data_IF_041915521312
#
_entry.id   IF_041915521312
#
_cell.length_a   1.000
_cell.length_b   1.000
_cell.length_c   1.000
_cell.angle_alpha   90.00
_cell.angle_beta   90.00
_cell.angle_gamma   90.00
#
_symmetry.space_group_name_H-M   'P 1'
#
loop_
_entity.id
_entity.type
_entity.pdbx_description
1 polymer ?
#
# COMPACT_ATOMS: atom_id res chain seq x y z
N UNK A 1 4.50 50.49 -12.93
CA UNK A 1 5.12 49.54 -11.35
C UNK A 1 4.24 48.59 -10.69
N UNK A 2 4.77 47.42 -11.16
CA UNK A 2 4.09 46.26 -10.14
C UNK A 2 4.79 46.43 -9.06
N UNK A 3 3.99 46.73 -7.60
CA UNK A 3 4.88 46.76 -6.41
C UNK A 3 5.47 45.47 -6.17
N UNK A 4 7.00 45.39 -5.83
CA UNK A 4 7.22 43.83 -5.79
C UNK A 4 6.79 43.05 -4.38
N UNK A 5 6.29 41.95 -4.94
CA UNK A 5 5.71 41.28 -3.60
C UNK A 5 7.12 40.95 -2.91
N UNK A 6 7.35 41.32 -1.86
CA UNK A 6 8.71 40.54 -1.10
C UNK A 6 8.28 39.30 -0.28
N UNK A 7 9.16 38.67 -0.97
CA UNK A 7 8.66 37.28 -0.92
C UNK A 7 8.58 37.33 0.84
N UNK A 8 7.77 36.29 1.22
CA UNK A 8 7.47 35.84 2.30
C UNK A 8 8.54 34.97 3.27
N UNK A 9 9.53 35.57 3.76
CA UNK A 9 10.38 35.17 4.82
C UNK A 9 9.80 34.23 5.79
N UNK A 10 9.89 33.16 6.22
CA UNK A 10 9.42 32.70 7.56
C UNK A 10 10.34 33.77 9.01
N UNK A 11 9.11 34.09 9.67
CA UNK A 11 10.22 34.59 10.61
C UNK A 11 9.54 33.86 11.81
N UNK A 12 10.55 33.05 12.10
CA UNK A 12 11.06 32.34 13.21
C UNK A 12 10.75 33.42 14.86
N UNK A 13 11.51 34.34 14.35
CA UNK A 13 11.27 35.21 15.94
C UNK A 13 9.81 35.56 16.57
N UNK A 14 9.04 35.77 15.65
CA UNK A 14 7.65 36.34 15.78
C UNK A 14 6.77 35.12 15.97
N UNK A 15 6.99 33.76 15.07
CA UNK A 15 6.26 32.73 15.88
C UNK A 15 7.06 32.24 16.96
N UNK A 16 8.11 32.44 17.33
CA UNK A 16 8.13 32.05 19.34
C UNK A 16 7.77 32.79 19.55
N UNK A 17 7.79 34.06 19.21
CA UNK A 17 6.92 34.85 21.01
C UNK A 17 5.89 34.65 21.03
N UNK A 18 4.38 34.43 19.81
CA UNK A 18 3.46 34.22 19.93
C UNK A 18 3.33 32.44 21.21
N UNK A 19 4.07 32.01 20.67
CA UNK A 19 4.45 30.70 21.55
C UNK A 19 4.44 30.96 23.32
N UNK A 20 5.65 31.48 23.11
CA UNK A 20 6.07 32.35 24.64
C UNK A 20 4.84 33.25 25.46
N UNK A 21 4.26 34.17 24.60
CA UNK A 21 3.11 34.54 25.10
C UNK A 21 1.88 33.96 25.45
N UNK A 22 1.87 32.60 24.95
CA UNK A 22 0.66 31.43 24.95
C UNK A 22 1.08 30.95 25.98
N UNK A 23 2.63 30.45 26.24
CA UNK A 23 3.12 30.26 27.88
C UNK A 23 2.43 31.29 28.81
N UNK A 24 2.83 32.23 28.96
CA UNK A 24 2.61 32.66 29.67
C UNK A 24 1.04 33.30 30.32
N UNK A 25 0.25 33.02 29.02
CA UNK A 25 -1.22 33.18 29.18
C UNK A 25 -1.66 31.54 29.90
N UNK A 26 -1.03 30.40 29.69
CA UNK A 26 -1.47 29.37 30.42
C UNK A 26 -0.87 29.56 31.45
N UNK A 27 0.34 30.23 31.86
CA UNK A 27 0.71 30.25 33.77
C UNK A 27 -0.21 31.04 34.54
N UNK A 28 -1.22 31.66 33.65
CA UNK A 28 -1.99 32.57 34.42
C UNK A 28 -3.15 31.91 34.92
N UNK A 29 -3.63 31.53 36.41
CA UNK A 29 -4.64 30.87 37.03
C UNK A 29 -5.98 31.07 35.88
N UNK A 30 -6.08 32.30 36.17
CA UNK A 30 -7.33 32.78 35.73
C UNK A 30 -7.68 32.83 33.90
N UNK A 31 -6.90 33.00 32.88
CA UNK A 31 -6.25 32.59 31.69
C UNK A 31 -6.65 31.59 30.98
N UNK A 32 -5.70 30.46 31.75
CA UNK A 32 -5.98 29.20 32.13
C UNK A 32 -7.48 28.84 32.23
N UNK A 33 -8.12 29.00 33.18
CA UNK A 33 -9.43 28.74 33.13
C UNK A 33 -10.35 28.74 32.20
N UNK A 34 -9.97 29.81 30.99
CA UNK A 34 -10.79 30.00 29.76
C UNK A 34 -10.39 28.94 28.81
N UNK A 35 -11.66 28.53 28.06
CA UNK A 35 -11.48 28.21 26.66
C UNK A 35 -10.92 28.37 25.54
N UNK A 36 -10.63 29.90 25.86
CA UNK A 36 -10.85 30.66 24.76
C UNK A 36 -9.32 31.05 24.74
N UNK A 37 -8.52 30.85 26.19
CA UNK A 37 -6.98 31.09 25.26
C UNK A 37 -6.08 29.62 25.42
N UNK A 38 -6.85 28.48 25.42
CA UNK A 38 -6.92 27.26 25.16
C UNK A 38 -7.06 26.89 23.49
N UNK A 39 -7.77 28.04 22.94
CA UNK A 39 -8.27 27.85 21.47
C UNK A 39 -7.17 28.28 20.34
N UNK A 40 -6.78 29.92 21.29
CA UNK A 40 -5.57 30.93 20.76
C UNK A 40 -4.14 29.94 20.74
N UNK A 41 -4.03 28.92 21.87
CA UNK A 41 -3.02 28.35 22.40
C UNK A 41 -3.02 27.47 20.88
N UNK A 42 -4.17 26.56 20.71
CA UNK A 42 -3.81 25.44 19.82
C UNK A 42 -3.56 26.42 18.27
N UNK A 43 -4.31 27.61 17.50
CA UNK A 43 -4.18 28.45 16.62
C UNK A 43 -2.72 28.55 16.36
N UNK A 44 -2.21 29.19 17.75
CA UNK A 44 -0.49 29.60 17.61
C UNK A 44 0.12 28.63 16.85
N UNK A 45 0.46 27.29 17.78
CA UNK A 45 0.86 25.99 17.19
C UNK A 45 0.26 25.66 16.11
N UNK A 46 -0.20 25.92 15.96
CA UNK A 46 -0.43 25.39 14.53
C UNK A 46 0.03 25.84 13.10
N UNK A 47 0.13 27.48 13.39
CA UNK A 47 0.72 28.48 12.77
C UNK A 47 2.14 28.02 12.40
N UNK A 48 2.39 28.30 13.19
CA UNK A 48 4.20 27.82 13.66
C UNK A 48 3.97 26.68 12.88
N UNK A 49 3.46 25.25 12.84
CA UNK A 49 3.56 24.26 11.98
C UNK A 49 3.41 24.28 10.73
N UNK A 50 2.50 25.16 10.10
CA UNK A 50 1.87 25.34 8.92
C UNK A 50 2.94 25.87 8.16
N UNK A 51 3.71 27.45 8.65
CA UNK A 51 4.00 28.32 8.17
C UNK A 51 5.60 27.96 7.26
N UNK A 52 6.14 26.83 7.53
CA UNK A 52 7.71 26.34 6.55
C UNK A 52 6.79 26.37 5.72
N UNK A 53 5.90 25.69 5.21
CA UNK A 53 5.51 25.01 3.28
C UNK A 53 4.17 25.70 3.47
N UNK A 54 3.44 26.55 3.98
CA UNK A 54 2.15 27.31 3.45
C UNK A 54 1.95 27.70 1.88
N UNK A 55 3.11 28.04 1.62
CA UNK A 55 2.96 28.85 0.19
C UNK A 55 3.46 27.96 -0.87
N UNK A 56 3.72 26.55 -0.85
CA UNK A 56 4.32 25.30 -1.65
C UNK A 56 2.74 24.22 -1.78
N UNK A 57 2.30 23.98 -3.19
CA UNK A 57 1.51 22.94 -3.49
C UNK A 57 1.81 21.99 -4.53
N UNK A 58 1.44 20.91 -4.71
CA UNK A 58 1.84 20.44 -6.44
C UNK A 58 1.34 21.01 -7.60
N UNK A 59 1.81 20.78 -8.20
CA UNK A 59 1.41 21.39 -9.54
C UNK A 59 2.00 22.71 -9.73
N UNK A 60 1.83 23.30 -8.78
CA UNK A 60 2.47 24.87 -8.77
C UNK A 60 3.70 25.02 -10.03
N UNK A 61 3.73 26.53 -10.79
CA UNK A 61 4.44 26.56 -11.32
C UNK A 61 6.09 27.45 -10.63
N UNK A 62 7.29 26.82 -10.65
CA UNK A 62 8.05 27.41 -10.22
C UNK A 62 8.38 28.70 -9.71
N UNK A 63 7.70 29.51 -10.72
CA UNK A 63 8.34 30.98 -11.63
C UNK A 63 6.98 31.83 -9.46
N UNK A 64 6.20 30.55 -9.74
CA UNK A 64 5.37 31.21 -8.37
C UNK A 64 6.00 30.95 -6.87
N UNK A 65 7.08 29.68 -7.16
CA UNK A 65 6.84 29.19 -5.86
C UNK A 65 8.11 30.49 -5.35
N UNK A 66 9.36 31.11 -6.60
CA UNK A 66 10.41 31.89 -6.29
C UNK A 66 9.46 33.53 -5.65
N UNK A 67 8.02 33.69 -6.48
CA UNK A 67 7.32 34.78 -6.02
C UNK A 67 7.02 34.71 -4.70
N UNK A 68 6.47 33.97 -4.03
CA UNK A 68 6.39 33.25 -2.94
C UNK A 68 7.08 33.41 -1.48
N UNK A 69 8.27 32.62 -2.05
CA UNK A 69 9.41 32.31 -0.81
C UNK A 69 10.68 32.80 -1.20
N UNK A 70 10.55 33.57 -2.50
CA UNK A 70 12.51 33.86 -2.85
C UNK A 70 13.13 32.88 -3.42
N UNK A 71 14.04 33.18 -3.82
CA UNK A 71 15.09 32.04 -4.96
C UNK A 71 15.38 30.85 -4.09
N UNK A 72 15.90 29.75 -4.52
CA UNK A 72 16.61 28.89 -4.09
C UNK A 72 17.56 29.31 -3.45
N UNK A 73 18.27 28.82 -1.94
CA UNK A 73 19.62 28.80 -1.92
C UNK A 73 21.29 28.06 -2.72
N UNK A 74 20.47 27.11 -2.91
CA UNK A 74 20.71 25.85 -3.96
C UNK A 74 20.20 25.49 -4.76
N UNK A 75 20.27 24.85 -6.14
CA UNK A 75 19.78 23.79 -7.46
C UNK A 75 20.69 22.61 -6.98
N UNK A 76 20.06 21.41 -7.20
CA UNK A 76 20.83 20.10 -7.24
C UNK A 76 20.08 19.76 -8.23
N UNK A 77 20.78 17.85 -8.87
CA UNK A 77 19.61 17.31 -9.12
C UNK A 77 19.60 16.16 -7.95
N UNK A 78 18.87 15.55 -7.99
CA UNK A 78 18.08 14.24 -6.86
C UNK A 78 17.11 13.34 -7.43
N UNK A 79 17.49 12.15 -7.12
CA UNK A 79 17.13 10.83 -7.51
C UNK A 79 15.78 10.64 -6.48
N UNK A 80 14.69 10.48 -6.96
CA UNK A 80 13.28 10.35 -5.94
C UNK A 80 12.77 9.25 -6.07
N UNK A 81 12.57 7.73 -5.62
CA UNK A 81 12.25 6.46 -6.34
C UNK A 81 12.37 6.31 -8.21
N UNK A 82 13.38 6.41 -8.19
CA UNK A 82 14.42 6.31 -9.88
C UNK A 82 13.66 7.32 -10.22
N UNK A 83 13.12 8.61 -10.69
CA UNK A 83 12.99 9.49 -10.98
C UNK A 83 14.17 10.82 -10.78
N UNK A 84 14.77 11.36 -11.83
CA UNK A 84 15.69 12.69 -11.52
C UNK A 84 14.77 13.80 -11.48
N UNK A 85 15.18 14.44 -10.74
CA UNK A 85 14.24 15.85 -10.61
C UNK A 85 15.19 17.09 -10.38
N UNK A 86 15.07 18.42 -10.45
CA UNK A 86 15.45 19.82 -10.49
C UNK A 86 15.48 19.90 -8.68
N UNK A 87 16.47 19.42 -7.21
CA UNK A 87 15.83 19.61 -6.07
C UNK A 87 16.47 21.12 -5.84
N UNK A 88 15.11 22.36 -5.34
CA UNK A 88 15.27 23.21 -5.17
C UNK A 88 15.80 23.65 -3.51
N UNK A 89 16.62 23.86 -2.72
CA UNK A 89 16.76 23.84 -1.50
C UNK A 89 16.07 25.33 -1.30
N UNK A 90 15.45 25.36 -0.19
CA UNK A 90 15.30 26.48 0.92
C UNK A 90 15.35 25.84 2.18
N UNK A 91 14.99 27.29 3.02
CA UNK A 91 15.77 27.24 4.43
C UNK A 91 15.03 25.74 4.87
N UNK A 92 13.81 25.31 5.03
CA UNK A 92 12.69 24.92 5.49
C UNK A 92 12.65 23.81 4.49
N UNK A 93 12.84 23.62 3.78
CA UNK A 93 12.08 22.61 2.21
C UNK A 93 13.11 22.79 1.25
N UNK A 94 13.09 21.24 0.34
CA UNK A 94 13.60 21.15 -0.57
C UNK A 94 12.15 21.00 -1.89
N UNK A 95 12.49 21.82 -2.79
CA UNK A 95 11.12 21.77 -3.38
C UNK A 95 12.04 20.78 -4.63
N UNK A 96 11.17 20.02 -5.37
CA UNK A 96 11.37 18.72 -6.52
C UNK A 96 10.60 19.48 -7.64
N UNK A 97 11.47 19.81 -8.73
CA UNK A 97 10.80 20.90 -9.94
C UNK A 97 10.91 19.22 -11.03
N UNK A 98 10.05 19.42 -12.09
CA UNK A 98 10.41 18.48 -13.48
C UNK A 98 9.26 19.36 -14.24
N UNK A 99 9.79 18.97 -15.40
CA UNK A 99 8.60 19.63 -16.49
C UNK A 99 7.72 21.26 -16.05
N UNK A 100 8.92 21.86 -15.89
CA UNK A 100 8.26 23.43 -14.76
C UNK A 100 7.17 23.19 -14.01
N UNK A 101 7.18 22.68 -13.02
CA UNK A 101 5.90 21.96 -12.25
C UNK A 101 6.58 22.18 -10.71
N UNK A 102 6.48 21.91 -9.75
CA UNK A 102 6.68 21.45 -8.45
C UNK A 102 5.81 20.52 -8.68
N UNK A 103 6.48 19.22 -8.63
CA UNK A 103 6.30 17.97 -8.54
C UNK A 103 5.82 17.51 -7.16
N UNK A 104 6.82 17.43 -5.77
CA UNK A 104 6.58 17.36 -4.76
C UNK A 104 7.77 18.16 -3.99
N UNK A 105 7.94 18.46 -2.27
CA UNK A 105 8.51 18.84 -1.41
C UNK A 105 9.04 18.12 -0.58
N UNK A 106 9.80 18.07 0.08
CA UNK A 106 10.38 17.72 1.82
C UNK A 106 10.74 18.75 2.34
N UNK A 107 9.78 18.86 3.91
CA UNK A 107 10.57 19.49 4.61
C UNK A 107 11.89 18.89 5.22
N UNK A 108 12.67 19.93 5.54
CA UNK A 108 14.13 19.77 5.94
C UNK A 108 14.48 20.43 7.67
N UNK A 109 13.20 21.61 7.77
CA UNK A 109 13.48 21.87 8.92
C UNK A 109 12.07 22.08 9.28
N UNK A 110 11.82 22.02 11.13
CA UNK A 110 10.72 22.75 11.38
C UNK A 110 10.83 23.45 12.53
N UNK A 111 9.97 24.81 12.77
CA UNK A 111 10.56 26.06 13.53
C UNK A 111 9.72 25.31 14.89
N UNK A 112 9.37 24.27 15.00
CA UNK A 112 8.81 23.41 16.64
C UNK A 112 8.14 22.19 15.83
N UNK A 113 9.19 21.22 15.60
CA UNK A 113 8.51 19.87 15.58
C UNK A 113 7.32 19.62 16.26
N UNK A 114 7.07 19.73 17.23
CA UNK A 114 5.79 18.54 18.45
C UNK A 114 4.89 19.93 18.49
N UNK A 115 4.72 20.90 17.15
CA UNK A 115 3.58 21.92 17.04
C UNK A 115 2.29 20.99 16.81
N UNK A 116 2.51 20.39 15.72
CA UNK A 116 0.98 19.42 15.50
C UNK A 116 0.17 19.32 16.96
N UNK A 117 1.02 18.09 17.07
CA UNK A 117 0.36 17.61 18.54
C UNK A 117 0.31 18.77 19.66
N UNK A 118 1.00 19.61 19.96
CA UNK A 118 0.48 20.71 21.01
C UNK A 118 -0.46 21.57 20.43
N UNK A 119 -0.88 21.07 19.01
CA UNK A 119 -2.22 22.06 18.65
C UNK A 119 -3.35 21.37 19.34
N UNK A 120 -2.92 20.32 18.93
CA UNK A 120 -4.15 19.04 19.25
C UNK A 120 -4.34 19.18 20.99
N UNK A 121 -3.57 19.06 21.95
CA UNK A 121 -3.50 19.27 23.41
C UNK A 121 -4.53 20.34 23.42
N UNK A 122 -3.61 21.66 22.90
CA UNK A 122 -4.51 22.86 23.35
C UNK A 122 -5.87 22.89 22.78
N UNK A 123 -6.41 22.55 21.66
CA UNK A 123 -8.28 22.23 21.18
C UNK A 123 -8.39 21.39 22.16
N UNK A 124 -8.15 20.30 22.18
CA UNK A 124 -9.09 19.44 23.28
C UNK A 124 -9.09 19.78 24.73
N UNK A 125 -8.10 20.56 24.83
CA UNK A 125 -8.38 21.42 26.67
C UNK A 125 -9.45 22.33 26.55
N UNK A 126 -9.35 23.20 25.43
CA UNK A 126 -10.32 24.05 25.43
C UNK A 126 -11.99 23.57 25.38
N UNK A 127 -12.31 21.64 24.80
CA UNK A 127 -13.37 21.51 24.76
C UNK A 127 -13.46 20.93 25.51
N UNK A 128 -12.31 20.59 27.08
CA UNK A 128 -12.68 19.96 28.27
C UNK A 128 -13.37 20.91 28.92
N UNK A 129 -12.83 22.12 29.12
CA UNK A 129 -13.20 23.44 29.66
C UNK A 129 -14.70 24.15 28.94
N UNK A 130 -14.54 23.84 28.34
CA UNK A 130 -16.21 24.40 27.71
C UNK A 130 -16.66 23.74 26.45
N UNK A 131 -17.20 22.46 26.47
CA UNK A 131 -17.85 21.74 25.58
C UNK A 131 -18.61 22.79 24.47
N UNK A 132 -19.36 24.11 24.31
CA UNK A 132 -19.46 25.18 23.31
C UNK A 132 -18.89 25.24 22.24
N UNK A 133 -17.20 24.82 22.44
CA UNK A 133 -16.45 25.03 21.77
C UNK A 133 -15.88 24.37 20.80
N UNK A 134 -17.31 23.41 21.11
CA UNK A 134 -17.08 22.17 19.93
C UNK A 134 -16.77 22.24 18.63
N UNK A 135 -17.28 23.33 18.15
CA UNK A 135 -17.33 23.43 16.21
C UNK A 135 -15.93 23.93 15.92
N UNK A 136 -15.44 24.92 16.93
CA UNK A 136 -14.33 25.63 17.23
C UNK A 136 -13.09 24.61 17.30
N UNK A 137 -13.31 24.37 18.18
CA UNK A 137 -12.53 22.88 18.34
C UNK A 137 -11.96 21.68 17.06
N UNK A 138 -13.31 21.22 16.50
CA UNK A 138 -13.26 20.84 15.43
C UNK A 138 -12.70 20.98 14.06
N UNK A 139 -13.18 22.60 13.99
CA UNK A 139 -12.43 23.10 12.94
C UNK A 139 -10.70 23.48 12.86
N UNK A 140 -10.78 23.52 14.21
CA UNK A 140 -8.84 23.44 14.62
C UNK A 140 -8.12 22.01 14.19
N UNK A 141 -8.86 21.20 14.44
CA UNK A 141 -8.47 19.76 14.94
C UNK A 141 -8.22 19.23 13.19
N UNK A 142 -9.55 19.83 12.46
CA UNK A 142 -9.72 19.68 10.87
C UNK A 142 -8.05 20.17 10.53
N UNK A 143 -7.76 21.05 10.50
CA UNK A 143 -6.93 22.08 9.73
C UNK A 143 -5.82 21.14 10.02
N UNK A 144 -5.37 20.79 11.56
CA UNK A 144 -4.23 20.37 12.10
C UNK A 144 -3.87 18.98 11.44
N UNK A 145 -5.05 17.99 11.12
CA UNK A 145 -5.48 16.72 10.22
C UNK A 145 -5.13 16.46 9.16
N UNK A 146 -5.64 17.80 8.44
CA UNK A 146 -5.46 18.00 6.77
C UNK A 146 -3.88 18.20 6.39
N UNK A 147 -3.36 19.40 7.54
CA UNK A 147 -1.87 19.57 7.43
C UNK A 147 -0.75 17.96 7.33
N UNK A 148 -1.21 17.46 8.45
CA UNK A 148 -0.57 16.59 9.03
C UNK A 148 -0.38 15.57 7.75
N UNK A 149 -1.95 15.32 7.10
CA UNK A 149 -2.09 14.14 5.83
C UNK A 149 -1.21 14.63 4.94
N UNK A 150 -1.23 15.90 4.47
CA UNK A 150 -0.32 16.39 3.22
C UNK A 150 1.06 16.35 4.19
N UNK A 151 1.68 16.51 5.06
CA UNK A 151 3.05 16.05 5.62
C UNK A 151 2.93 14.33 4.98
N UNK A 152 2.33 13.69 5.58
CA UNK A 152 2.16 12.20 5.13
C UNK A 152 2.21 12.16 3.39
N UNK A 153 1.35 12.65 3.12
CA UNK A 153 1.73 12.63 1.64
C UNK A 153 2.91 12.71 1.02
N UNK A 154 3.16 13.97 1.10
CA UNK A 154 4.57 14.32 0.68
C UNK A 154 6.08 13.52 1.52
N UNK A 155 5.47 12.98 2.51
CA UNK A 155 6.78 11.99 3.08
C UNK A 155 6.88 10.66 2.10
N UNK A 156 5.68 10.08 1.43
CA UNK A 156 5.61 8.84 0.84
C UNK A 156 6.48 9.67 -0.93
N UNK A 157 5.75 10.68 -1.45
CA UNK A 157 6.83 11.13 -2.26
C UNK A 157 8.22 11.40 -2.21
N UNK A 158 8.92 11.77 -1.01
CA UNK A 158 9.55 11.91 -1.13
C UNK A 158 11.05 10.66 -0.53
N UNK A 159 10.18 9.75 -0.19
CA UNK A 159 11.10 8.60 0.48
C UNK A 159 10.54 8.78 2.14
N UNK A 160 10.44 9.51 2.69
CA UNK A 160 10.79 9.75 4.29
C UNK A 160 9.41 9.18 5.09
N UNK A 161 9.56 7.91 5.29
CA UNK A 161 8.37 6.95 5.63
C UNK A 161 8.26 6.76 6.89
N UNK A 162 8.86 7.22 7.86
CA UNK A 162 9.26 6.91 9.07
C UNK A 162 8.51 8.59 9.40
N UNK A 163 8.84 9.78 8.46
CA UNK A 163 8.37 11.44 9.44
C UNK A 163 6.76 10.67 8.64
N UNK A 164 6.38 10.43 7.47
CA UNK A 164 5.26 10.58 7.24
C UNK A 164 4.43 9.71 7.76
N UNK A 165 4.31 8.51 8.58
CA UNK A 165 3.91 7.72 9.33
C UNK A 165 3.79 8.56 10.87
N UNK A 166 4.63 9.33 11.17
CA UNK A 166 4.08 9.97 12.60
C UNK A 166 3.18 10.95 12.33
N UNK A 167 3.13 11.55 11.01
CA UNK A 167 2.35 12.81 10.15
C UNK A 167 0.96 12.31 10.22
N UNK A 168 0.73 11.24 9.48
CA UNK A 168 -0.42 10.37 9.74
C UNK A 168 -1.00 9.91 10.89
N UNK A 169 -0.67 9.61 11.75
CA UNK A 169 -0.53 8.97 13.18
C UNK A 169 -1.10 10.28 13.55
N UNK A 170 -0.56 11.69 13.81
CA UNK A 170 -0.94 13.06 14.71
C UNK A 170 -1.96 13.47 13.85
N UNK A 171 -2.52 13.34 12.21
CA UNK A 171 -3.23 13.19 11.81
C UNK A 171 -4.39 12.63 12.35
N UNK A 172 -4.20 11.02 12.60
CA UNK A 172 -5.48 10.21 13.45
C UNK A 172 -5.43 10.90 14.92
N UNK A 173 -4.37 11.28 15.30
CA UNK A 173 -4.47 11.68 16.49
C UNK A 173 -5.79 13.05 16.65
N UNK A 174 -5.42 13.97 16.02
CA UNK A 174 -6.34 15.20 15.99
C UNK A 174 -7.76 14.62 15.53
N UNK A 175 -8.19 13.72 14.67
CA UNK A 175 -9.49 12.90 14.38
C UNK A 175 -9.93 12.24 15.81
N UNK A 176 -9.24 12.00 17.02
CA UNK A 176 -9.62 11.41 17.94
C UNK A 176 -10.17 11.76 19.14
N UNK A 177 -9.70 13.19 18.74
CA UNK A 177 -10.51 14.33 19.63
C UNK A 177 -12.18 13.85 19.92
N UNK A 178 -12.62 13.71 21.23
CA UNK A 178 -14.27 13.58 21.73
C UNK A 178 -15.03 15.02 20.64
N UNK A 179 -14.43 15.63 20.51
CA UNK A 179 -14.90 17.15 19.54
C UNK A 179 -15.19 16.67 18.06
N UNK A 180 -14.37 15.62 17.49
CA UNK A 180 -14.99 15.08 16.18
C UNK A 180 -15.27 13.94 16.30
N UNK A 181 -15.74 13.83 15.25
CA UNK A 181 -17.43 12.69 15.02
C UNK A 181 -16.58 11.38 14.88
N UNK A 182 -16.01 11.44 13.73
CA UNK A 182 -15.07 9.83 14.15
C UNK A 182 -13.91 9.97 13.35
N UNK A 183 -12.51 8.97 13.88
CA UNK A 183 -11.52 9.12 12.90
C UNK A 183 -11.23 8.43 12.09
N UNK A 184 -10.71 8.43 11.22
CA UNK A 184 -9.92 7.92 10.07
C UNK A 184 -9.24 6.69 10.45
N UNK A 185 -9.69 5.15 10.52
CA UNK A 185 -8.55 4.69 10.31
C UNK A 185 -7.75 4.11 9.72
N UNK A 186 -7.91 4.45 8.29
CA UNK A 186 -7.23 4.30 7.09
C UNK A 186 -5.71 5.48 7.31
N UNK A 187 -5.88 6.16 7.99
CA UNK A 187 -4.81 7.19 8.65
C UNK A 187 -3.81 6.00 9.29
N UNK A 188 -4.09 5.23 9.99
CA UNK A 188 -3.10 4.72 10.86
C UNK A 188 -2.67 2.67 10.10
N UNK A 189 -3.76 2.41 8.83
CA UNK A 189 -2.94 1.83 8.09
C UNK A 189 -2.14 2.61 7.15
N UNK A 190 -2.12 3.49 6.66
CA UNK A 190 -0.79 4.27 5.77
C UNK A 190 -0.13 4.12 6.83
N UNK A 191 -0.06 4.70 8.40
CA UNK A 191 0.89 4.91 8.91
C UNK A 191 1.68 3.34 9.22
N UNK A 192 1.02 2.17 9.00
CA UNK A 192 1.88 0.91 9.67
C UNK A 192 2.61 0.38 8.21
N UNK A 193 1.55 0.53 7.15
CA UNK A 193 2.16 0.58 5.75
C UNK A 193 3.80 0.82 5.48
N UNK A 194 3.65 2.22 6.00
CA UNK A 194 5.18 2.90 5.63
C UNK A 194 6.60 2.37 6.55
N UNK A 195 5.84 1.97 7.88
CA UNK A 195 6.72 1.55 8.54
C UNK A 195 7.29 0.01 8.39
N UNK A 196 6.19 -0.87 7.73
CA UNK A 196 6.33 -1.79 7.12
C UNK A 196 7.67 -1.93 6.07
N UNK A 197 7.63 -1.39 4.79
CA UNK A 197 8.62 -0.72 3.92
C UNK A 197 9.79 -0.39 4.46
N UNK A 198 9.75 0.74 5.47
CA UNK A 198 10.91 0.99 6.45
C UNK A 198 11.48 0.23 7.06
N UNK A 199 10.86 -1.18 7.44
CA UNK A 199 11.18 -2.31 8.30
C UNK A 199 12.69 -2.75 7.69
N UNK A 200 12.19 -2.60 6.50
CA UNK A 200 13.60 -3.89 5.96
C UNK A 200 14.68 -2.95 5.77
N UNK A 201 15.00 -1.42 6.10
CA UNK A 201 15.91 -1.04 6.52
C UNK A 201 16.10 -0.82 7.72
N UNK A 202 15.02 -0.64 8.74
CA UNK A 202 15.41 -0.39 9.84
C UNK A 202 14.20 -1.17 10.40
N UNK A 203 14.53 -2.68 11.38
CA UNK A 203 13.53 -3.61 11.79
C UNK A 203 12.85 -2.84 13.04
N UNK A 204 13.02 -1.59 13.83
CA UNK A 204 12.61 -0.96 14.69
C UNK A 204 11.42 -0.81 14.24
N UNK A 205 11.39 -0.53 13.30
CA UNK A 205 9.84 0.03 12.41
C UNK A 205 8.88 -0.85 12.27
N UNK A 206 9.01 -2.04 12.19
CA UNK A 206 8.31 -3.03 12.38
C UNK A 206 7.51 -3.35 13.64
N UNK A 207 7.83 -2.37 14.69
CA UNK A 207 6.95 -3.04 15.93
C UNK A 207 6.25 -1.95 16.13
N UNK A 208 6.54 -0.75 16.03
CA UNK A 208 5.33 0.51 15.78
C UNK A 208 4.49 0.23 14.61
N UNK A 209 5.14 -0.16 13.06
CA UNK A 209 4.03 -0.10 12.49
C UNK A 209 3.14 -1.58 12.13
N UNK A 210 3.42 -2.59 13.23
CA UNK A 210 2.45 -3.63 13.78
C UNK A 210 1.45 -3.11 14.79
N UNK A 211 2.00 -2.11 15.52
CA UNK A 211 0.88 -1.68 16.61
C UNK A 211 -0.05 -0.97 15.41
N UNK A 212 -0.05 0.10 14.72
CA UNK A 212 -0.53 1.07 14.06
C UNK A 212 -1.18 0.09 12.79
N UNK A 213 -1.10 -1.09 12.46
CA UNK A 213 -1.61 -1.82 11.61
C UNK A 213 -2.80 -2.43 12.71
N UNK A 214 -2.51 -3.28 13.99
CA UNK A 214 -3.18 -3.87 15.17
C UNK A 214 -4.07 -2.89 15.53
N UNK A 215 -3.96 -1.99 15.59
CA UNK A 215 -4.96 -0.87 16.23
C UNK A 215 -6.12 -0.63 14.74
N UNK A 216 -5.92 -0.53 13.43
CA UNK A 216 -6.74 0.02 12.58
C UNK A 216 -7.51 -1.19 12.21
N UNK A 217 -7.16 -2.44 12.43
CA UNK A 217 -8.01 -3.52 12.23
C UNK A 217 -8.91 -3.83 13.46
N UNK A 218 -8.28 -3.21 15.17
CA UNK A 218 -9.14 -3.41 15.59
C UNK A 218 -10.47 -2.58 15.69
N UNK A 219 -10.35 -1.37 14.64
CA UNK A 219 -11.28 -0.10 14.27
C UNK A 219 -12.16 -0.56 13.38
N UNK A 220 -12.06 -1.99 13.00
CA UNK A 220 -12.54 -2.35 11.63
C UNK A 220 -12.62 -2.10 10.76
N UNK A 221 -11.19 -1.79 10.17
CA UNK A 221 -10.81 -1.54 9.10
C UNK A 221 -10.20 -2.43 7.89
N UNK A 222 -10.27 -3.22 7.33
CA UNK A 222 -9.48 -3.33 6.06
C UNK A 222 -9.43 -2.29 5.19
N UNK A 223 -8.41 -2.41 3.47
CA UNK A 223 -8.48 -2.16 2.40
C UNK A 223 -9.00 -3.11 1.76
N UNK A 224 -9.61 -2.30 0.94
CA UNK A 224 -10.35 -3.51 -0.16
C UNK A 224 -10.06 -4.81 -1.02
N UNK A 225 -8.91 -4.85 -0.96
CA UNK A 225 -7.92 -5.90 -0.81
C UNK A 225 -7.55 -6.85 0.19
N UNK A 226 -7.90 -6.41 1.53
CA UNK A 226 -7.21 -6.95 2.36
C UNK A 226 -5.48 -7.14 3.10
N UNK A 227 -5.46 -6.02 2.54
CA UNK A 227 -3.38 -5.76 1.93
C UNK A 227 -3.29 -5.43 3.68
N UNK A 228 -3.74 -4.97 4.37
CA UNK A 228 -3.51 -4.68 6.20
C UNK A 228 -3.15 -6.20 6.62
N UNK A 229 -3.68 -7.22 6.71
CA UNK A 229 -3.47 -8.33 7.18
C UNK A 229 -1.86 -9.06 6.79
N UNK A 230 -1.60 -8.55 5.38
CA UNK A 230 -0.14 -9.27 4.63
C UNK A 230 1.32 -8.44 5.24
N UNK A 231 0.58 -6.69 5.48
CA UNK A 231 1.46 -5.72 5.67
C UNK A 231 1.82 -6.07 7.50
N UNK A 232 0.65 -6.39 8.34
CA UNK A 232 0.72 -6.82 9.73
C UNK A 232 1.68 -8.34 10.21
N UNK A 233 1.19 -9.26 8.90
CA UNK A 233 2.32 -10.05 8.76
C UNK A 233 3.93 -9.93 8.59
N UNK A 234 4.67 -8.92 7.76
CA UNK A 234 5.48 -8.49 7.51
C UNK A 234 6.14 -7.57 8.92
N UNK A 235 5.16 -7.39 9.69
CA UNK A 235 5.77 -6.74 10.99
C UNK A 235 6.27 -7.10 11.91
N UNK A 236 5.23 -8.61 11.48
CA UNK A 236 5.27 -9.86 13.15
C UNK A 236 6.49 -10.84 12.51
N UNK A 237 6.29 -10.94 11.53
CA UNK A 237 7.52 -12.28 10.95
C UNK A 237 8.84 -11.36 10.56
N UNK A 238 9.38 -9.75 10.84
CA UNK A 238 10.42 -9.25 10.15
C UNK A 238 10.95 -9.18 11.57
N UNK A 239 10.13 -9.37 12.99
CA UNK A 239 10.75 -9.11 14.24
C UNK A 239 10.50 -10.65 14.76
N UNK A 240 10.51 -12.12 13.78
CA UNK A 240 10.76 -13.43 14.66
C UNK A 240 12.36 -13.45 15.47
N UNK A 241 13.08 -13.15 15.42
CA UNK A 241 14.11 -13.15 15.90
C UNK A 241 14.13 -12.86 17.59
N UNK A 242 13.43 -11.62 17.99
CA UNK A 242 13.35 -11.01 18.81
C UNK A 242 12.27 -12.20 20.01
N UNK A 243 11.20 -12.31 19.29
CA UNK A 243 10.89 -13.28 20.08
C UNK A 243 9.46 -14.24 19.02
N UNK A 244 10.49 -15.46 19.11
CA UNK A 244 9.60 -16.78 18.13
C UNK A 244 7.81 -16.71 18.07
N UNK A 245 7.11 -16.21 18.74
CA UNK A 245 5.75 -16.22 19.41
C UNK A 245 5.43 -15.47 18.09
N UNK A 246 5.87 -14.69 17.46
CA UNK A 246 5.78 -13.71 16.39
C UNK A 246 5.34 -14.58 15.19
N UNK A 247 5.67 -16.01 14.85
CA UNK A 247 5.60 -16.43 13.88
C UNK A 247 4.34 -16.96 14.36
N UNK A 248 4.01 -17.21 15.31
CA UNK A 248 2.43 -18.23 15.35
C UNK A 248 1.57 -16.27 15.29
N UNK A 249 1.76 -15.76 15.91
CA UNK A 249 0.65 -14.50 15.87
C UNK A 249 0.44 -13.96 13.77
N UNK A 250 1.65 -13.59 13.60
CA UNK A 250 1.76 -14.21 11.98
C UNK A 250 0.64 -14.73 11.06
N UNK A 251 0.67 -16.39 11.28
CA UNK A 251 0.02 -17.34 10.78
C UNK A 251 -1.09 -17.22 11.06
N UNK A 252 -1.81 -16.88 12.25
CA UNK A 252 -3.09 -16.49 12.72
C UNK A 252 -3.48 -14.89 12.11
N UNK A 253 -3.15 -13.99 11.72
CA UNK A 253 -3.31 -12.65 10.80
C UNK A 253 -3.60 -13.48 9.60
N UNK A 254 -2.68 -14.16 9.35
CA UNK A 254 -2.79 -14.58 7.52
C UNK A 254 -4.05 -15.35 7.49
N UNK A 255 -4.10 -16.61 8.55
CA UNK A 255 -5.53 -16.77 7.91
C UNK A 255 -6.57 -16.29 8.65
N UNK A 256 -6.86 -15.34 9.51
CA UNK A 256 -7.92 -14.14 9.38
C UNK A 256 -7.97 -13.56 8.22
N UNK A 257 -6.92 -12.68 7.72
CA UNK A 257 -6.83 -12.03 6.43
C UNK A 257 -7.63 -13.21 5.21
N UNK A 258 -7.06 -14.32 4.94
CA UNK A 258 -7.46 -15.01 4.19
C UNK A 258 -9.12 -15.85 4.25
N UNK A 259 -9.78 -15.86 4.93
CA UNK A 259 -11.33 -15.76 5.79
C UNK A 259 -11.79 -14.75 5.11
N UNK A 260 -11.33 -13.46 5.17
CA UNK A 260 -11.64 -12.20 5.14
C UNK A 260 -11.48 -12.16 3.27
N UNK A 261 -10.60 -12.30 2.74
CA UNK A 261 -10.26 -12.05 1.29
C UNK A 261 -9.61 -13.32 0.90
N UNK A 262 -10.36 -14.16 0.23
CA UNK A 262 -9.56 -15.83 0.02
C UNK A 262 -8.79 -15.31 -1.34
N UNK A 263 -9.38 -14.21 -2.25
CA UNK A 263 -8.87 -13.87 -3.34
C UNK A 263 -7.54 -13.22 -2.77
N UNK A 264 -7.20 -12.79 -2.18
CA UNK A 264 -5.77 -12.23 -1.88
C UNK A 264 -4.23 -12.82 -1.96
N UNK A 265 -3.70 -12.97 -3.00
CA UNK A 265 -2.36 -13.65 -3.06
C UNK A 265 -1.41 -13.26 -2.30
N UNK A 266 -0.90 -11.72 -2.21
CA UNK A 266 -0.41 -12.10 -1.09
C UNK A 266 -0.39 -12.46 0.31
N UNK A 267 -1.62 -12.62 0.91
CA UNK A 267 -1.80 -13.23 1.71
C UNK A 267 -1.66 -14.71 1.74
N UNK A 268 -2.02 -15.53 0.46
CA UNK A 268 -1.69 -17.00 0.31
C UNK A 268 -0.14 -16.88 0.16
N UNK A 269 0.72 -16.41 -0.62
CA UNK A 269 2.02 -16.17 -0.50
C UNK A 269 2.56 -16.29 0.73
N UNK A 270 2.20 -15.15 2.06
CA UNK A 270 2.61 -15.22 2.78
C UNK A 270 2.42 -16.37 3.98
N UNK A 271 1.16 -17.38 3.68
CA UNK A 271 1.21 -18.43 4.02
C UNK A 271 1.95 -19.55 3.45
N UNK A 272 2.07 -19.57 2.29
CA UNK A 272 2.60 -20.78 1.93
C UNK A 272 3.86 -20.26 2.19
N UNK A 273 4.68 -19.21 2.31
CA UNK A 273 6.22 -18.99 3.18
C UNK A 273 6.38 -19.00 4.38
N UNK A 274 5.14 -19.32 5.28
CA UNK A 274 5.61 -19.24 6.89
C UNK A 274 5.46 -21.40 6.31
N UNK A 275 4.59 -21.82 5.88
CA UNK A 275 4.49 -23.28 5.89
C UNK A 275 6.01 -23.99 4.82
N UNK A 276 6.18 -23.61 4.50
CA UNK A 276 7.40 -23.98 3.68
C UNK A 276 8.88 -23.17 4.47
N UNK A 277 9.12 -22.20 5.37
CA UNK A 277 10.24 -21.80 6.03
C UNK A 277 10.25 -22.03 6.84
N UNK A 278 9.13 -22.12 8.24
CA UNK A 278 9.17 -22.48 9.30
C UNK A 278 8.91 -23.48 10.13
N UNK A 279 9.53 -24.46 10.60
CA UNK A 279 8.98 -25.69 11.07
C UNK A 279 7.87 -25.71 12.53
N UNK A 280 6.79 -26.60 12.37
CA UNK A 280 5.81 -26.22 13.52
C UNK A 280 4.44 -25.85 13.33
N UNK A 281 4.72 -24.72 12.28
CA UNK A 281 3.40 -23.95 11.46
C UNK A 281 2.41 -24.68 11.14
N UNK A 282 2.79 -25.96 10.71
CA UNK A 282 1.56 -26.55 10.22
C UNK A 282 1.75 -27.14 8.43
N UNK A 283 0.70 -27.51 7.91
CA UNK A 283 0.62 -28.26 6.73
C UNK A 283 0.17 -27.37 5.30
N UNK A 284 0.54 -27.11 4.48
CA UNK A 284 -0.29 -26.40 3.36
C UNK A 284 -1.67 -27.11 3.47
N UNK A 285 -1.71 -28.26 3.50
CA UNK A 285 -2.84 -29.22 3.48
C UNK A 285 -3.78 -28.51 4.47
N UNK A 286 -3.52 -28.03 5.48
CA UNK A 286 -4.89 -27.55 6.39
C UNK A 286 -4.82 -26.51 5.77
N UNK A 287 -4.85 -25.69 5.08
CA UNK A 287 -5.38 -24.57 4.48
C UNK A 287 -6.08 -24.79 3.28
N UNK A 288 -5.90 -26.24 2.41
CA UNK A 288 -6.96 -26.55 1.80
C UNK A 288 -7.98 -26.99 2.30
N UNK A 289 -8.06 -28.18 3.74
CA UNK A 289 -9.35 -28.06 4.23
C UNK A 289 -9.91 -27.05 4.79
N UNK A 290 -9.39 -26.07 5.24
CA UNK A 290 -10.34 -25.00 5.72
C UNK A 290 -11.34 -23.95 4.52
N UNK A 291 -10.29 -23.79 2.92
CA UNK A 291 -10.82 -23.17 1.76
C UNK A 291 -12.19 -24.02 1.77
N UNK A 292 -11.78 -25.30 1.32
CA UNK A 292 -12.71 -26.36 0.86
C UNK A 292 -13.88 -26.65 1.66
N UNK A 293 -14.14 -26.30 3.02
CA UNK A 293 -14.73 -26.50 3.70
C UNK A 293 -15.45 -24.83 3.97
N UNK A 294 -15.12 -23.94 3.76
CA UNK A 294 -15.76 -22.59 2.99
C UNK A 294 -16.76 -22.65 1.88
N UNK A 295 -15.62 -23.64 0.81
CA UNK A 295 -16.35 -23.35 -0.38
C UNK A 295 -17.88 -24.08 -0.25
N UNK A 296 -17.70 -25.72 0.45
CA UNK A 296 -18.91 -26.11 1.03
C UNK A 296 -20.32 -24.92 1.47
N UNK A 297 -19.60 -24.08 2.43
CA UNK A 297 -20.91 -23.59 3.23
C UNK A 297 -21.07 -22.17 1.83
N UNK A 298 -20.49 -21.92 1.13
CA UNK A 298 -20.69 -21.00 0.11
C UNK A 298 -19.94 -21.89 -1.63
N UNK A 299 -20.90 -22.39 -1.80
CA UNK A 299 -20.33 -23.09 -3.16
C UNK A 299 -20.59 -21.74 -4.71
N UNK A 300 -21.24 -21.06 -4.35
CA UNK A 300 -21.00 -19.90 -5.36
C UNK A 300 -19.96 -18.62 -5.60
N UNK A 301 -19.39 -18.66 -4.31
CA UNK A 301 -18.15 -18.09 -3.93
C UNK A 301 -16.95 -17.79 -4.99
N UNK A 302 -17.07 -16.98 -5.97
CA UNK A 302 -15.86 -16.81 -6.74
C UNK A 302 -14.31 -16.83 -6.32
N UNK A 303 -14.14 -16.40 -5.27
CA UNK A 303 -12.94 -15.65 -4.98
C UNK A 303 -12.45 -17.19 -3.80
N UNK A 304 -12.99 -17.98 -3.65
CA UNK A 304 -13.05 -18.90 -2.35
C UNK A 304 -12.04 -20.35 -3.46
N UNK A 305 -13.04 -20.42 -4.72
CA UNK A 305 -12.72 -21.39 -5.93
C UNK A 305 -10.98 -20.62 -6.18
N UNK A 306 -10.96 -19.48 -6.78
CA UNK A 306 -10.12 -18.42 -7.05
C UNK A 306 -8.42 -19.01 -6.01
N UNK A 307 -8.83 -18.75 -4.83
CA UNK A 307 -7.87 -19.09 -3.56
C UNK A 307 -7.53 -20.55 -3.82
N UNK A 308 -8.28 -21.61 -3.59
CA UNK A 308 -8.20 -22.92 -3.82
C UNK A 308 -7.14 -23.18 -4.79
N UNK A 309 -7.64 -22.77 -6.20
CA UNK A 309 -6.55 -22.74 -7.18
C UNK A 309 -5.36 -22.47 -7.17
N UNK A 310 -4.89 -21.22 -6.39
CA UNK A 310 -4.01 -20.34 -6.26
C UNK A 310 -2.71 -21.30 -5.29
N UNK A 311 -3.59 -22.13 -3.96
CA UNK A 311 -2.77 -22.80 -3.14
C UNK A 311 -2.48 -24.08 -4.08
N UNK A 312 -3.01 -24.19 -4.74
CA UNK A 312 -3.08 -25.82 -5.51
C UNK A 312 -1.70 -25.84 -6.04
N UNK A 313 -1.41 -24.17 -6.96
CA UNK A 313 -0.47 -23.91 -8.13
C UNK A 313 0.61 -24.12 -7.19
N UNK A 314 0.86 -23.64 -6.16
CA UNK A 314 1.88 -23.43 -4.75
C UNK A 314 2.32 -24.69 -4.95
N UNK A 315 1.52 -25.26 -4.76
CA UNK A 315 1.47 -27.04 -4.50
C UNK A 315 1.95 -27.73 -5.60
N UNK A 316 2.10 -27.25 -6.43
CA UNK A 316 2.81 -28.13 -7.91
C UNK A 316 1.33 -28.58 -8.37
N UNK A 317 0.34 -28.86 -7.65
CA UNK A 317 -0.81 -29.25 -8.45
C UNK A 317 -1.71 -29.01 -9.20
N UNK A 318 -1.20 -29.06 -10.50
CA UNK A 318 -1.73 -28.17 -11.42
C UNK A 318 -3.19 -28.70 -11.72
N UNK A 319 -3.33 -29.88 -11.29
CA UNK A 319 -4.84 -30.33 -11.97
C UNK A 319 -5.75 -29.91 -10.93
N UNK A 320 -5.40 -29.88 -9.65
CA UNK A 320 -6.47 -29.39 -8.52
C UNK A 320 -6.67 -28.05 -9.12
N UNK A 321 -5.28 -27.02 -9.26
CA UNK A 321 -5.68 -25.94 -9.97
C UNK A 321 -6.82 -25.37 -10.99
N UNK A 322 -6.65 -26.52 -11.93
CA UNK A 322 -7.28 -26.18 -13.01
C UNK A 322 -8.42 -26.64 -12.77
N UNK A 323 -9.07 -27.54 -12.26
CA UNK A 323 -10.37 -27.65 -12.08
C UNK A 323 -10.81 -26.57 -10.75
N UNK A 324 -10.00 -26.04 -9.96
CA UNK A 324 -10.60 -24.79 -9.38
C UNK A 324 -10.99 -23.23 -10.37
N UNK A 325 -9.94 -23.57 -11.14
CA UNK A 325 -10.59 -21.89 -11.93
C UNK A 325 -11.42 -22.41 -13.00
N UNK A 326 -11.57 -23.72 -13.44
CA UNK A 326 -12.81 -24.01 -13.79
C UNK A 326 -13.61 -23.60 -13.35
N UNK A 327 -14.08 -23.77 -12.02
CA UNK A 327 -15.33 -23.28 -11.33
C UNK A 327 -15.50 -21.98 -11.05
N UNK A 328 -13.87 -21.22 -11.38
CA UNK A 328 -14.03 -19.80 -11.02
C UNK A 328 -14.69 -19.01 -12.59
N UNK A 329 -14.21 -19.83 -13.95
CA UNK A 329 -14.95 -19.21 -14.91
C UNK A 329 -16.69 -19.99 -15.50
N UNK A 330 -17.05 -20.66 -14.83
CA UNK A 330 -18.07 -21.25 -14.84
C UNK A 330 -18.99 -20.34 -13.74
N UNK A 331 -18.44 -19.64 -12.74
CA UNK A 331 -19.22 -18.77 -12.20
C UNK A 331 -19.20 -17.85 -12.75
N UNK A 332 -18.12 -17.04 -13.24
CA UNK A 332 -17.92 -15.90 -13.91
C UNK A 332 -17.00 -15.61 -14.92
N UNK A 333 -17.60 -16.12 -16.32
CA UNK A 333 -17.09 -16.36 -17.50
C UNK A 333 -16.31 -15.14 -18.03
N UNK A 334 -16.79 -13.99 -17.49
CA UNK A 334 -15.80 -12.65 -17.90
C UNK A 334 -15.14 -12.14 -17.59
N UNK A 335 -14.20 -12.96 -16.00
CA UNK A 335 -13.38 -12.53 -14.98
C UNK A 335 -12.11 -12.84 -16.40
N UNK A 336 -11.35 -11.71 -16.19
CA UNK A 336 -10.08 -11.61 -17.25
C UNK A 336 -9.13 -12.75 -16.73
N UNK A 337 -8.88 -12.62 -15.04
CA UNK A 337 -7.99 -13.30 -14.15
C UNK A 337 -8.28 -14.55 -14.42
N UNK A 338 -9.74 -14.94 -14.09
CA UNK A 338 -10.20 -16.24 -14.22
C UNK A 338 -9.63 -17.13 -15.51
N UNK A 339 -9.51 -16.11 -16.51
CA UNK A 339 -9.56 -17.08 -18.07
C UNK A 339 -7.92 -16.77 -18.26
N UNK A 340 -7.47 -16.30 -17.83
CA UNK A 340 -6.11 -16.06 -18.10
C UNK A 340 -4.94 -17.01 -17.15
N UNK A 341 -5.19 -16.96 -15.86
CA UNK A 341 -4.59 -18.36 -15.02
C UNK A 341 -5.57 -19.77 -15.45
N UNK A 342 -6.32 -19.68 -15.65
CA UNK A 342 -6.89 -20.99 -16.36
C UNK A 342 -5.99 -21.42 -17.54
N UNK A 343 -5.50 -20.95 -18.63
CA UNK A 343 -4.24 -20.51 -19.74
C UNK A 343 -2.99 -21.18 -19.17
N UNK A 344 -2.43 -19.68 -18.03
CA UNK A 344 -1.50 -20.09 -17.82
C UNK A 344 -1.06 -21.27 -17.07
N UNK A 345 -2.14 -22.22 -15.77
CA UNK A 345 -1.90 -23.62 -15.47
C UNK A 345 -2.17 -24.97 -16.37
N UNK A 346 -2.96 -24.50 -17.56
CA UNK A 346 -2.70 -25.63 -18.60
C UNK A 346 -1.11 -25.26 -18.92
N UNK A 347 -0.37 -24.45 -19.71
CA UNK A 347 0.76 -24.02 -20.16
C UNK A 347 2.14 -24.66 -19.57
N UNK A 348 1.68 -24.51 -18.21
CA UNK A 348 2.69 -24.94 -16.89
C UNK A 348 3.06 -26.38 -16.72
N UNK A 349 1.38 -26.76 -16.94
CA UNK A 349 1.16 -28.26 -16.67
C UNK A 349 2.48 -28.81 -18.49
N UNK A 350 1.71 -28.38 -19.61
CA UNK A 350 2.33 -28.53 -20.58
C UNK A 350 4.12 -28.72 -20.81
N UNK A 351 3.90 -27.66 -19.68
CA UNK A 351 5.63 -27.27 -19.59
C UNK A 351 6.55 -28.72 -18.70
N UNK A 352 5.97 -28.98 -17.59
CA UNK A 352 6.00 -29.82 -16.38
C UNK A 352 6.44 -31.41 -17.42
N UNK A 353 5.33 -31.78 -18.27
CA UNK A 353 5.07 -32.72 -18.80
C UNK A 353 6.26 -33.13 -20.05
N UNK A 354 6.47 -31.60 -20.83
CA UNK A 354 7.58 -31.85 -21.59
C UNK A 354 9.01 -31.93 -21.06
N UNK A 355 9.01 -31.10 -19.83
CA UNK A 355 10.19 -31.67 -19.27
C UNK A 355 10.67 -33.26 -18.92
N UNK A 356 9.28 -33.29 -18.50
CA UNK A 356 9.16 -35.14 -18.13
C UNK A 356 9.94 -35.76 -19.79
N UNK A 357 9.07 -35.62 -20.64
CA UNK A 357 9.53 -35.85 -21.86
C UNK A 357 11.02 -36.09 -22.28
N UNK A 358 11.15 -35.35 -21.75
CA UNK A 358 12.67 -34.79 -22.35
C UNK A 358 13.80 -35.63 -21.37
N UNK A 359 13.51 -35.65 -20.70
CA UNK A 359 14.40 -36.75 -19.83
C UNK A 359 14.39 -38.37 -19.75
N UNK A 360 13.12 -38.46 -20.57
CA UNK A 360 12.94 -39.90 -20.75
C UNK A 360 14.01 -40.50 -22.30
N UNK A 361 14.67 -41.69 -21.96
CA UNK A 361 15.15 -42.30 -22.88
C UNK A 361 14.19 -43.02 -23.81
N UNK A 362 13.82 -43.08 -25.16
CA UNK A 362 12.95 -43.59 -25.80
C UNK A 362 13.30 -44.66 -27.06
N UNK A 363 12.58 -45.82 -26.63
CA UNK A 363 12.50 -47.46 -27.45
C UNK A 363 12.82 -47.30 -28.70
N UNK A 364 11.37 -45.90 -29.13
CA UNK A 364 11.42 -45.89 -30.74
C UNK A 364 10.89 -44.37 -31.21
N UNK A 365 10.80 -44.00 -32.02
CA UNK A 365 10.11 -42.65 -32.68
C UNK A 365 8.90 -42.89 -32.48
N UNK A 366 7.74 -44.16 -32.16
CA UNK A 366 6.62 -44.01 -32.20
C UNK A 366 6.11 -43.71 -30.33
N UNK A 367 6.91 -43.94 -30.03
CA UNK A 367 6.74 -44.09 -28.55
C UNK A 367 6.79 -42.58 -28.01
N UNK A 368 7.93 -42.00 -28.59
CA UNK A 368 8.08 -40.21 -28.55
C UNK A 368 7.25 -39.22 -28.90
N UNK A 369 6.68 -39.90 -29.93
CA UNK A 369 5.40 -39.01 -30.57
C UNK A 369 4.20 -39.63 -29.89
N UNK A 370 4.35 -40.17 -29.44
CA UNK A 370 2.85 -40.45 -28.47
C UNK A 370 3.18 -39.82 -27.42
N UNK A 371 4.05 -39.35 -26.59
CA UNK A 371 4.27 -38.14 -25.17
C UNK A 371 4.40 -37.15 -26.01
N UNK A 372 5.17 -36.72 -27.05
CA UNK A 372 4.52 -35.40 -27.86
C UNK A 372 3.30 -35.08 -27.99
N UNK A 373 2.62 -35.91 -28.56
CA UNK A 373 1.11 -35.87 -28.47
C UNK A 373 0.84 -35.22 -27.63
N UNK A 374 0.71 -35.94 -26.54
CA UNK A 374 0.04 -36.09 -25.01
C UNK A 374 0.21 -34.26 -24.56
N UNK A 375 1.67 -33.81 -24.96
CA UNK A 375 2.01 -32.61 -24.36
C UNK A 375 1.78 -31.27 -24.90
N UNK A 376 1.38 -31.58 -26.47
CA UNK A 376 1.15 -30.70 -27.04
C UNK A 376 -0.54 -30.55 -26.77
N UNK A 377 -1.63 -31.89 -26.63
CA UNK A 377 -2.85 -31.63 -26.14
C UNK A 377 -2.75 -31.00 -24.91
N UNK A 378 -2.17 -30.72 -24.05
CA UNK A 378 -2.20 -29.91 -23.08
C UNK A 378 -2.04 -28.92 -23.35
N UNK A 379 -0.95 -28.05 -24.01
CA UNK A 379 -0.99 -26.85 -24.52
C UNK A 379 -2.15 -26.44 -25.16
N UNK A 380 -2.63 -27.00 -26.39
CA UNK A 380 -3.96 -26.85 -27.04
C UNK A 380 -5.00 -26.34 -26.32
N UNK A 381 -5.37 -27.12 -25.00
CA UNK A 381 -6.14 -26.31 -24.05
C UNK A 381 -5.87 -25.58 -23.18
N UNK A 382 -4.82 -24.79 -23.41
CA UNK A 382 -4.19 -23.65 -22.73
C UNK A 382 -5.15 -21.94 -23.89
N UNK A 383 -4.88 -22.60 -25.77
CA UNK A 383 -4.91 -21.55 -25.89
C UNK A 383 -6.63 -21.02 -26.13
N UNK A 384 -7.79 -21.49 -26.04
CA UNK A 384 -9.10 -21.03 -25.66
C UNK A 384 -9.14 -20.00 -24.64
N UNK A 385 -8.67 -20.42 -23.51
CA UNK A 385 -8.42 -19.82 -22.30
C UNK A 385 -7.95 -18.05 -22.49
N UNK A 386 -6.65 -18.45 -22.74
CA UNK A 386 -5.85 -17.07 -23.64
C UNK A 386 -6.46 -15.82 -24.25
N UNK A 387 -7.61 -16.83 -25.50
CA UNK A 387 -8.18 -16.43 -26.17
C UNK A 387 -9.33 -15.19 -26.01
N UNK A 388 -10.20 -15.89 -25.10
CA UNK A 388 -11.37 -15.16 -24.17
C UNK A 388 -10.37 -14.29 -23.31
N UNK A 389 -9.57 -14.19 -22.71
CA UNK A 389 -8.43 -13.58 -21.92
C UNK A 389 -8.42 -12.11 -22.48
N UNK A 390 -8.11 -12.56 -23.86
CA UNK A 390 -7.48 -11.47 -24.87
C UNK A 390 -8.76 -10.55 -25.42
N UNK A 391 -9.99 -11.28 -25.41
CA UNK A 391 -11.26 -10.78 -25.86
C UNK A 391 -12.00 -9.82 -24.69
N UNK A 392 -11.12 -10.18 -23.86
CA UNK A 392 -12.23 -9.08 -22.41
C UNK A 392 -11.13 -8.27 -22.32
N UNK A 393 -9.51 -8.53 -21.95
CA UNK A 393 -8.55 -6.99 -22.56
C UNK A 393 -7.91 -6.95 -23.81
N UNK A 394 -7.76 -6.95 -24.61
CA UNK A 394 -7.26 -6.82 -25.51
C UNK A 394 -5.85 -6.45 -25.28
N UNK A 395 -5.38 -5.66 -25.06
CA UNK A 395 -4.19 -4.63 -24.49
C UNK A 395 -3.05 -5.33 -23.35
N UNK A 396 -4.11 -6.06 -23.14
CA UNK A 396 -2.93 -7.08 -22.32
C UNK A 396 -1.71 -7.83 -22.94
N UNK A 397 -0.34 -7.80 -22.84
CA UNK A 397 0.81 -7.77 -23.54
C UNK A 397 0.87 -9.16 -22.97
N UNK A 398 0.71 -9.54 -21.67
CA UNK A 398 1.05 -10.97 -21.10
C UNK A 398 0.55 -12.14 -22.20
N UNK A 399 -0.97 -12.01 -22.10
CA UNK A 399 -1.97 -13.12 -22.76
C UNK A 399 -1.43 -12.97 -24.43
N UNK A 400 -0.85 -11.69 -24.69
CA UNK A 400 -0.61 -12.12 -26.19
C UNK A 400 0.70 -12.54 -26.01
N UNK A 401 1.47 -12.42 -25.24
CA UNK A 401 2.93 -13.52 -25.54
C UNK A 401 2.63 -15.15 -25.30
N UNK A 402 1.79 -15.40 -24.04
CA UNK A 402 1.21 -16.72 -24.25
C UNK A 402 0.64 -17.51 -25.68
N UNK A 403 -0.32 -16.52 -26.13
CA UNK A 403 -0.90 -16.91 -27.22
C UNK A 403 0.12 -17.24 -28.50
N UNK A 404 1.08 -16.40 -28.52
CA UNK A 404 2.23 -16.82 -29.82
C UNK A 404 3.50 -17.41 -29.29
N UNK A 405 3.51 -17.73 -27.97
CA UNK A 405 4.22 -18.97 -27.57
C UNK A 405 4.10 -19.94 -27.79
N UNK A 406 2.71 -20.47 -27.41
CA UNK A 406 2.08 -21.19 -27.41
C UNK A 406 1.31 -21.64 -29.10
N UNK A 407 1.46 -21.34 -29.84
CA UNK A 407 0.87 -21.34 -30.88
C UNK A 407 2.56 -21.37 -31.84
N UNK A 408 3.30 -20.56 -31.67
CA UNK A 408 4.50 -21.30 -32.32
C UNK A 408 5.02 -22.76 -31.89
N UNK A 409 4.61 -23.09 -30.77
CA UNK A 409 5.07 -24.34 -30.29
C UNK A 409 4.79 -25.77 -30.53
N UNK A 410 3.12 -25.00 -31.07
CA UNK A 410 2.28 -25.94 -31.73
C UNK A 410 2.07 -25.82 -33.21
N UNK A 411 3.31 -25.33 -34.33
CA UNK A 411 3.34 -24.55 -35.38
C UNK A 411 2.95 -25.76 -36.09
N UNK A 412 3.13 -27.12 -36.25
CA UNK A 412 3.13 -28.37 -36.80
C UNK A 412 1.96 -28.53 -37.18
N UNK A 413 0.59 -27.97 -36.05
CA UNK A 413 -0.82 -28.38 -36.22
C UNK A 413 -0.99 -27.26 -37.27
N UNK A 414 -2.51 -27.94 -38.05
CA UNK A 414 -3.04 -27.60 -38.67
C UNK A 414 -4.11 -26.00 -38.24
N UNK A 415 -3.46 -25.37 -38.77
CA UNK A 415 -4.24 -23.83 -38.67
C UNK A 415 -3.92 -22.96 -37.20
N UNK A 416 -2.72 -23.36 -36.60
CA UNK A 416 -2.57 -22.95 -35.87
C UNK A 416 -1.90 -21.71 -36.43
N UNK A 417 -1.32 -21.61 -37.17
CA UNK A 417 0.24 -20.42 -37.59
C UNK A 417 -0.85 -19.21 -38.26
N UNK A 418 -2.04 -19.40 -38.61
CA UNK A 418 -2.69 -18.09 -38.74
C UNK A 418 -3.33 -17.90 -37.72
N UNK A 419 -4.20 -18.47 -36.69
CA UNK A 419 -3.99 -18.05 -35.78
C UNK A 419 -2.86 -16.80 -34.60
N UNK A 420 -2.01 -17.79 -34.97
CA UNK A 420 -0.66 -16.20 -34.66
C UNK A 420 0.16 -15.28 -35.38
N UNK A 421 -0.43 -15.24 -36.72
CA UNK A 421 -0.46 -13.97 -37.20
C UNK A 421 -2.03 -13.17 -36.91
N UNK A 422 -2.92 -13.89 -36.33
CA UNK A 422 -3.67 -13.09 -35.96
C UNK A 422 -3.52 -12.36 -34.49
N UNK A 423 -2.68 -12.73 -33.35
CA UNK A 423 -2.22 -11.82 -32.53
C UNK A 423 -0.77 -10.90 -32.50
#
# INVERSE_FOLDING_TARGET
>A
AVPAVKAQKVNKEALLAKIEKSDADIANEKKAAKAATWLARGKAFYEVAVEPTKSIFANMEPTMLKLAVGEPKSTTKETLNGTEYDAWVYPYFTAYVKDNKVVTWKQSKWVLKDAPKKAIEAYNKAYELDPKTAEKVKEGLKQVSDFCSQVGNVGIDSGNYVEAADAYVTAFEAQSSPAYEKADPALLYYAGYLLTVDGSNNPKSFTKGGEYLTKAIDLDYADEEGNIYYYLFHCLYGQKDLDKGNIMKAKDVLLTGIGKFPKNERILDGLMQLYTAEQGVGDPADLIALIDKAIEDNPSNVDLWFGRGRIFYALKDYDQSIESFKKVVELKPDLFEGNYYLGVFYTIKGDALNKEMNEKQYSSQAVYDADLKVVNDVYKEAVPWFEKAHQIKPDDVDTLEFLKSICFRLRDEAGIMEKYNTY
#
